data_IF_493124565424
#
_entry.id   IF_493124565424
#
_cell.length_a   1.000
_cell.length_b   1.000
_cell.length_c   1.000
_cell.angle_alpha   90.00
_cell.angle_beta   90.00
_cell.angle_gamma   90.00
#
_symmetry.space_group_name_H-M   'P 1'
#
loop_
_entity.id
_entity.type
_entity.pdbx_description
1 polymer ?
#
# COMPACT_ATOMS: atom_id res chain seq x y z
N UNK A 1 -47.82 -6.62 17.84
CA UNK A 1 -46.80 -5.47 17.19
C UNK A 1 -44.90 -5.05 18.16
N UNK A 2 -45.30 -5.46 18.95
CA UNK A 2 -44.27 -5.48 19.98
C UNK A 2 -42.85 -6.36 19.76
N UNK A 3 -43.46 -7.45 19.56
CA UNK A 3 -42.16 -8.35 19.31
C UNK A 3 -41.06 -8.07 18.41
N UNK A 4 -41.34 -7.71 17.22
CA UNK A 4 -40.95 -6.57 16.23
C UNK A 4 -39.82 -5.88 16.25
N UNK A 5 -40.06 -5.04 17.18
CA UNK A 5 -39.57 -3.72 17.75
C UNK A 5 -38.31 -4.37 18.32
N UNK A 6 -38.35 -4.88 19.50
CA UNK A 6 -37.15 -5.94 20.74
C UNK A 6 -36.64 -6.61 20.07
N UNK A 7 -36.69 -7.27 18.81
CA UNK A 7 -36.24 -7.81 18.13
C UNK A 7 -35.51 -6.52 16.93
N UNK A 8 -35.38 -6.02 16.18
CA UNK A 8 -34.98 -4.72 16.23
C UNK A 8 -34.12 -3.99 17.05
N UNK A 9 -34.41 -3.47 17.94
CA UNK A 9 -33.29 -2.86 19.07
C UNK A 9 -32.17 -4.18 19.42
N UNK A 10 -32.53 -5.07 19.40
CA UNK A 10 -31.23 -6.29 20.16
C UNK A 10 -30.44 -6.29 18.52
N UNK A 11 -30.99 -6.29 17.93
CA UNK A 11 -29.75 -6.42 16.03
C UNK A 11 -28.96 -5.01 16.53
N UNK A 12 -29.10 -3.41 16.96
CA UNK A 12 -28.90 -2.64 16.72
C UNK A 12 -27.77 -2.61 17.46
N UNK A 13 -28.39 -2.57 18.87
CA UNK A 13 -27.68 -3.44 20.27
C UNK A 13 -26.27 -4.10 20.12
N UNK A 14 -26.73 -5.22 19.02
CA UNK A 14 -25.51 -5.88 18.74
C UNK A 14 -24.48 -5.55 18.03
N UNK A 15 -25.04 -4.66 16.66
CA UNK A 15 -24.59 -3.99 15.90
C UNK A 15 -23.64 -2.97 16.65
N UNK A 16 -24.13 -2.03 17.54
CA UNK A 16 -23.13 -0.73 18.21
C UNK A 16 -22.81 -1.73 18.89
N UNK A 17 -22.64 -3.12 19.90
CA UNK A 17 -21.27 -3.30 20.47
C UNK A 17 -20.42 -4.15 20.32
N UNK A 18 -20.47 -4.69 18.79
CA UNK A 18 -19.61 -5.13 18.15
C UNK A 18 -18.87 -3.82 17.68
N UNK A 19 -19.03 -3.00 16.99
CA UNK A 19 -18.21 -2.03 16.97
C UNK A 19 -17.56 -1.52 18.02
N UNK A 20 -18.38 -1.00 19.17
CA UNK A 20 -17.85 -0.89 20.44
C UNK A 20 -16.26 -1.53 20.70
N UNK A 21 -16.56 -3.03 20.36
CA UNK A 21 -15.01 -4.11 20.89
C UNK A 21 -14.40 -3.82 19.85
N UNK A 22 -14.97 -3.47 18.87
CA UNK A 22 -13.71 -3.21 17.26
C UNK A 22 -12.94 -2.03 17.44
N UNK A 23 -13.48 -0.94 18.00
CA UNK A 23 -12.73 0.77 18.96
C UNK A 23 -12.04 0.35 19.76
N UNK A 24 -12.32 -0.33 20.40
CA UNK A 24 -11.58 -0.43 21.92
C UNK A 24 -10.23 -1.68 21.89
N UNK A 25 -10.42 -2.56 21.39
CA UNK A 25 -9.75 -3.16 20.48
C UNK A 25 -8.15 -2.71 20.09
N UNK A 26 -7.85 -1.32 19.55
CA UNK A 26 -7.25 -1.03 18.71
C UNK A 26 -5.89 -1.63 18.89
N UNK A 27 -4.95 -2.31 19.09
CA UNK A 27 -3.35 -2.17 19.49
C UNK A 27 -2.81 -0.78 19.72
N UNK A 28 -2.22 -0.74 20.35
CA UNK A 28 -1.24 0.29 20.91
C UNK A 28 0.24 0.64 19.96
N UNK A 29 -0.15 1.19 18.94
CA UNK A 29 0.43 1.35 18.20
C UNK A 29 1.83 1.78 18.98
N UNK A 30 2.67 1.11 18.02
CA UNK A 30 4.44 1.43 18.36
C UNK A 30 4.75 2.50 18.22
N UNK A 31 5.13 2.76 19.02
CA UNK A 31 6.13 4.40 19.84
C UNK A 31 6.67 4.68 18.20
N UNK A 32 6.44 5.62 17.14
CA UNK A 32 7.83 6.06 16.22
C UNK A 32 8.27 6.84 16.80
N UNK A 33 9.86 6.61 16.90
CA UNK A 33 11.06 7.19 17.85
C UNK A 33 11.51 8.22 16.75
N UNK A 34 11.39 8.39 15.30
CA UNK A 34 12.02 9.19 14.42
C UNK A 34 11.07 9.16 12.93
N UNK A 35 11.68 9.78 11.91
CA UNK A 35 10.95 9.76 10.26
C UNK A 35 11.38 8.43 9.65
N UNK A 36 10.61 7.65 9.84
CA UNK A 36 11.15 6.39 9.19
C UNK A 36 10.43 6.02 8.21
N UNK A 37 10.70 4.98 7.20
CA UNK A 37 9.39 4.82 6.49
C UNK A 37 9.14 3.37 6.86
N UNK A 38 7.91 2.59 7.06
CA UNK A 38 7.31 1.75 7.43
C UNK A 38 8.49 0.36 6.87
N UNK A 39 8.43 0.07 5.53
CA UNK A 39 9.10 -0.66 4.88
C UNK A 39 10.46 -0.77 5.18
N UNK A 40 11.26 0.50 5.51
CA UNK A 40 13.00 0.09 5.45
C UNK A 40 12.96 -0.69 7.49
N UNK A 41 11.90 -1.13 7.85
CA UNK A 41 11.57 -0.78 9.45
C UNK A 41 11.57 -2.83 9.50
N UNK A 42 11.32 -3.48 8.31
CA UNK A 42 10.74 -4.86 8.32
C UNK A 42 11.83 -5.21 7.69
N UNK A 43 11.74 -6.18 8.28
CA UNK A 43 13.03 -7.78 6.85
C UNK A 43 11.82 -8.83 6.55
N UNK A 44 11.97 -8.68 4.76
CA UNK A 44 11.20 -9.70 4.30
C UNK A 44 11.99 -10.97 4.95
N UNK A 45 10.92 -12.11 4.83
CA UNK A 45 11.59 -13.56 5.21
C UNK A 45 10.86 -14.17 4.19
N UNK A 46 10.16 -14.17 3.04
CA UNK A 46 9.01 -14.89 2.21
C UNK A 46 8.08 -13.99 1.71
N UNK A 47 7.88 -14.63 0.49
CA UNK A 47 6.64 -14.37 -0.64
C UNK A 47 6.09 -15.51 -1.07
N UNK A 48 4.64 -15.57 -1.37
CA UNK A 48 4.03 -16.14 -1.87
C UNK A 48 2.72 -15.15 -2.53
N UNK A 49 2.78 -15.68 -4.05
CA UNK A 49 1.84 -15.28 -5.05
C UNK A 49 0.52 -15.68 -4.20
N UNK A 50 -0.77 -15.21 -4.42
CA UNK A 50 -2.20 -15.52 -3.85
C UNK A 50 -2.88 -15.38 -5.10
N UNK A 51 -3.61 -16.68 -5.03
CA UNK A 51 -4.77 -16.18 -6.55
C UNK A 51 -6.16 -16.42 -6.09
N UNK A 52 -6.05 -14.55 -5.71
CA UNK A 52 -7.61 -14.22 -5.65
C UNK A 52 -8.28 -13.93 -7.13
N UNK A 53 -9.52 -14.59 -6.58
CA UNK A 53 -11.10 -14.48 -7.85
C UNK A 53 -11.09 -12.75 -8.15
N UNK A 54 -11.58 -12.83 -9.37
CA UNK A 54 -11.51 -10.92 -9.77
C UNK A 54 -12.60 -10.54 -8.68
N UNK A 55 -13.95 -11.54 -8.82
CA UNK A 55 -14.83 -10.74 -7.57
C UNK A 55 -14.50 -10.70 -6.00
N UNK A 56 -13.34 -11.56 -5.52
CA UNK A 56 -12.78 -11.41 -4.41
C UNK A 56 -11.89 -10.06 -4.24
N UNK A 57 -10.99 -9.81 -5.55
CA UNK A 57 -10.39 -8.38 -5.42
C UNK A 57 -11.39 -7.52 -5.83
N UNK A 58 -12.27 -7.52 -6.62
CA UNK A 58 -13.56 -6.74 -6.47
C UNK A 58 -13.70 -6.06 -5.59
N UNK A 59 -14.87 -7.08 -4.21
CA UNK A 59 -14.95 -6.69 -2.94
C UNK A 59 -13.92 -5.83 -2.06
N UNK A 60 -12.95 -6.45 -2.24
CA UNK A 60 -11.07 -5.99 -1.45
C UNK A 60 -11.37 -4.37 -1.90
N UNK A 61 -11.11 -3.79 -3.08
CA UNK A 61 -11.49 -2.96 -3.70
C UNK A 61 -12.59 -1.81 -3.08
N UNK A 62 -13.89 -2.59 -3.28
CA UNK A 62 -15.02 -1.53 -2.90
C UNK A 62 -15.26 -1.21 -1.24
N UNK A 63 -14.42 -2.40 -1.30
CA UNK A 63 -14.47 -1.94 0.75
C UNK A 63 -13.20 -1.09 1.43
N UNK A 64 -11.97 -0.95 0.45
CA UNK A 64 -10.62 -0.58 0.91
C UNK A 64 -11.45 1.11 1.09
N UNK A 65 -11.30 1.84 2.08
CA UNK A 65 -11.28 3.38 2.14
C UNK A 65 -9.81 3.70 1.61
N UNK A 66 -8.66 3.50 1.91
CA UNK A 66 -7.60 3.58 0.95
C UNK A 66 -7.71 3.93 -0.76
N UNK A 67 -8.12 2.56 -0.92
CA UNK A 67 -8.39 2.29 -2.66
C UNK A 67 -9.29 3.57 -3.00
N UNK A 68 -10.63 4.07 -2.37
CA UNK A 68 -11.75 4.53 -2.79
C UNK A 68 -10.90 6.05 -3.07
N UNK A 69 -9.98 6.50 -2.03
CA UNK A 69 -9.23 7.55 -2.16
C UNK A 69 -8.22 7.80 -3.31
N UNK A 70 -7.48 6.71 -3.81
CA UNK A 70 -6.76 6.70 -4.85
C UNK A 70 -7.10 6.17 -6.39
N UNK A 71 -8.60 5.32 -6.35
CA UNK A 71 -8.66 5.10 -7.76
C UNK A 71 -10.12 4.63 -7.81
N UNK A 72 -10.85 4.59 -8.23
CA UNK A 72 -12.49 4.16 -8.66
C UNK A 72 -11.94 2.58 -8.86
N UNK A 73 -13.38 1.67 -7.99
CA UNK A 73 -13.15 0.01 -8.50
C UNK A 73 -12.92 -0.23 -10.12
N UNK A 74 -14.03 0.55 -10.40
CA UNK A 74 -14.52 0.50 -11.92
C UNK A 74 -13.65 0.70 -12.81
N UNK A 75 -12.40 1.78 -12.78
CA UNK A 75 -11.34 1.87 -13.60
C UNK A 75 -10.29 0.63 -13.60
N UNK A 76 -10.17 -0.17 -12.73
CA UNK A 76 -9.17 -1.45 -12.34
C UNK A 76 -9.49 -2.26 -13.73
N UNK A 77 -7.88 -2.51 -13.93
CA UNK A 77 -7.80 -3.60 -15.06
C UNK A 77 -7.29 -4.84 -14.35
N UNK A 78 -8.69 -6.13 -13.92
CA UNK A 78 -8.70 -6.76 -12.69
C UNK A 78 -8.38 -8.05 -13.31
N UNK A 79 -8.21 -8.33 -14.80
CA UNK A 79 -7.08 -9.02 -15.64
C UNK A 79 -5.98 -9.07 -15.10
N UNK A 80 -5.04 -7.98 -14.59
CA UNK A 80 -4.03 -8.03 -14.11
C UNK A 80 -3.21 -7.53 -13.23
N UNK A 81 -4.19 -7.49 -11.98
CA UNK A 81 -4.35 -7.38 -10.71
C UNK A 81 -3.21 -8.42 -10.32
N UNK A 82 -2.32 -8.51 -9.28
CA UNK A 82 -1.01 -9.10 -8.27
C UNK A 82 -1.33 -9.17 -7.21
N UNK A 83 -1.52 -10.07 -6.37
CA UNK A 83 -1.91 -10.37 -4.92
C UNK A 83 -0.32 -10.98 -4.60
N UNK A 84 0.25 -10.42 -3.66
CA UNK A 84 1.66 -10.91 -2.74
C UNK A 84 1.10 -11.40 -1.51
N UNK A 85 1.35 -12.28 -0.95
CA UNK A 85 1.64 -12.14 0.65
C UNK A 85 2.98 -12.32 1.02
N UNK A 86 3.23 -11.40 1.59
CA UNK A 86 4.34 -11.66 2.17
C UNK A 86 4.38 -12.13 3.85
N UNK A 87 5.30 -12.39 4.33
CA UNK A 87 5.90 -13.32 5.60
C UNK A 87 6.92 -11.80 6.04
N UNK A 88 6.90 -11.20 6.93
CA UNK A 88 8.11 -10.03 7.54
C UNK A 88 8.20 -10.28 8.79
N UNK A 89 9.53 -9.69 9.10
CA UNK A 89 10.15 -9.89 10.35
C UNK A 89 9.64 -8.68 11.14
N UNK A 90 9.33 -8.22 12.19
CA UNK A 90 8.83 -6.54 12.98
C UNK A 90 9.06 -6.66 14.47
N UNK A 91 9.99 -6.39 14.98
CA UNK A 91 10.55 -6.06 16.17
C UNK A 91 10.36 -7.83 17.15
N UNK A 92 11.12 -8.60 16.07
CA UNK A 92 11.18 -9.95 16.24
C UNK A 92 10.25 -11.21 16.27
N UNK A 93 9.10 -10.23 15.49
CA UNK A 93 7.77 -11.00 15.25
C UNK A 93 7.28 -11.18 14.02
N UNK A 94 7.14 -12.01 13.69
CA UNK A 94 6.67 -12.79 12.04
C UNK A 94 5.15 -11.91 12.20
N UNK A 95 4.97 -10.84 10.78
CA UNK A 95 3.65 -10.22 10.46
C UNK A 95 3.54 -10.49 8.97
N UNK A 96 1.89 -10.32 8.34
CA UNK A 96 2.23 -10.27 7.51
C UNK A 96 1.86 -8.98 6.50
N UNK A 97 2.35 -9.22 5.17
CA UNK A 97 1.86 -7.56 4.08
C UNK A 97 1.40 -8.24 3.12
N UNK A 98 0.18 -8.28 3.13
CA UNK A 98 -0.58 -8.20 1.93
C UNK A 98 -0.14 -7.05 0.61
N UNK A 99 0.45 -6.92 -0.09
CA UNK A 99 0.73 -6.06 -1.19
C UNK A 99 -0.33 -6.49 -2.68
N UNK A 100 -0.62 -5.38 -2.91
CA UNK A 100 -1.69 -5.53 -3.99
C UNK A 100 -1.03 -4.61 -5.18
N UNK A 101 -0.53 -5.07 -6.45
CA UNK A 101 -0.50 -4.50 -7.71
C UNK A 101 -1.66 -4.21 -8.49
N UNK A 102 -2.50 -3.20 -8.57
CA UNK A 102 -3.76 -2.95 -9.00
C UNK A 102 -3.37 -1.68 -10.81
N UNK A 103 -3.27 -2.30 -11.78
CA UNK A 103 -3.60 -1.88 -12.77
C UNK A 103 -4.37 -0.66 -13.28
N UNK A 104 -4.46 0.35 -13.53
CA UNK A 104 -5.86 0.56 -14.04
C UNK A 104 -5.59 0.94 -15.12
N UNK A 105 -7.32 1.06 -15.84
CA UNK A 105 -7.10 1.01 -16.97
C UNK A 105 -6.88 2.15 -18.55
N UNK A 106 -6.58 3.35 -17.50
CA UNK A 106 -5.81 3.92 -18.17
C UNK A 106 -4.09 4.01 -18.97
N UNK A 107 -3.72 2.72 -18.85
CA UNK A 107 -2.55 2.33 -19.01
C UNK A 107 -1.40 3.10 -18.77
N UNK A 108 -1.55 4.13 -17.70
CA UNK A 108 -0.76 5.06 -17.13
C UNK A 108 -0.18 5.15 -15.91
N UNK A 109 -1.36 4.23 -15.18
CA UNK A 109 -1.56 4.46 -13.67
C UNK A 109 -1.20 2.88 -12.88
N UNK A 110 -0.50 2.39 -12.13
CA UNK A 110 -0.90 1.13 -11.00
C UNK A 110 -0.94 1.97 -9.17
N UNK A 111 -1.78 1.50 -8.88
CA UNK A 111 -2.71 1.25 -7.64
C UNK A 111 -1.60 0.31 -6.48
N UNK A 112 -0.24 0.64 -5.54
CA UNK A 112 -0.15 -0.24 -5.50
C UNK A 112 -1.02 0.37 -3.83
N UNK A 113 -1.21 -1.09 -3.10
CA UNK A 113 -1.69 -1.69 -1.29
C UNK A 113 -1.09 -2.33 -0.64
N UNK A 114 -0.49 -1.58 0.16
CA UNK A 114 0.40 -2.73 1.10
C UNK A 114 -0.77 -2.69 2.31
N UNK A 115 -1.39 -3.69 3.21
CA UNK A 115 -1.85 -4.34 4.02
C UNK A 115 -1.11 -5.18 5.18
N UNK A 116 -1.09 -4.72 6.27
CA UNK A 116 -0.45 -5.32 7.34
C UNK A 116 -1.28 -5.87 8.34
N UNK A 117 -0.39 -6.96 8.77
CA UNK A 117 -1.54 -7.84 9.68
C UNK A 117 -1.70 -6.94 11.10
N UNK A 118 -0.58 -6.45 11.35
CA UNK A 118 -0.77 -5.69 12.37
C UNK A 118 0.17 -4.34 12.37
N UNK A 119 0.06 -3.11 12.79
CA UNK A 119 0.45 -1.92 12.26
C UNK A 119 1.98 -1.70 12.41
N UNK A 120 2.27 -1.45 11.80
CA UNK A 120 3.84 -1.52 11.75
C UNK A 120 3.95 0.11 11.49
N UNK A 121 4.67 0.75 12.35
CA UNK A 121 4.81 2.35 12.75
C UNK A 121 3.79 3.08 12.53
N UNK A 122 2.67 2.66 13.43
CA UNK A 122 1.45 3.51 12.88
C UNK A 122 0.86 3.01 11.92
N UNK A 123 1.33 2.53 10.72
CA UNK A 123 0.99 2.00 9.38
C UNK A 123 0.03 0.25 9.47
N UNK A 124 -1.16 0.50 9.22
CA UNK A 124 -2.10 -0.73 8.98
C UNK A 124 -2.39 -0.84 7.58
N UNK A 125 -2.61 -0.13 6.73
CA UNK A 125 -2.67 0.15 5.03
C UNK A 125 -2.06 1.17 4.63
N UNK A 126 -0.84 1.05 3.76
CA UNK A 126 -0.42 2.14 2.63
C UNK A 126 -0.88 1.73 1.40
N UNK A 127 -1.47 2.88 0.81
CA UNK A 127 -1.89 3.31 -0.62
C UNK A 127 -1.04 4.11 -1.42
N UNK A 128 -0.38 3.64 -2.76
CA UNK A 128 -0.17 4.58 -3.44
C UNK A 128 -0.36 4.55 -4.78
N UNK A 129 -0.81 5.82 -5.50
CA UNK A 129 -1.08 6.27 -6.75
C UNK A 129 0.26 6.00 -7.90
N UNK A 130 0.82 5.21 -8.61
CA UNK A 130 1.44 5.41 -9.28
C UNK A 130 1.66 5.72 -10.87
N UNK A 131 2.26 6.99 -11.00
CA UNK A 131 2.32 7.25 -12.64
C UNK A 131 3.54 6.22 -13.27
N UNK A 132 3.38 5.98 -13.95
CA UNK A 132 4.21 5.45 -15.15
C UNK A 132 4.74 6.36 -16.13
N UNK A 133 6.36 6.89 -15.94
CA UNK A 133 6.99 7.69 -16.52
C UNK A 133 7.90 6.96 -17.13
N UNK A 134 8.64 7.64 -18.01
CA UNK A 134 9.76 7.14 -18.85
C UNK A 134 10.80 7.00 -17.57
N UNK A 135 11.55 5.81 -17.78
CA UNK A 135 12.39 5.70 -16.91
C UNK A 135 12.06 5.70 -15.43
N UNK A 136 10.63 5.81 -14.81
CA UNK A 136 10.87 6.18 -13.31
C UNK A 136 8.99 5.80 -13.18
N UNK A 137 9.17 5.46 -11.95
CA UNK A 137 8.22 4.97 -10.93
C UNK A 137 7.99 6.97 -9.94
N UNK A 138 6.58 7.53 -10.41
CA UNK A 138 6.10 8.79 -9.51
C UNK A 138 5.10 8.69 -9.02
N UNK A 139 5.20 8.33 -7.80
CA UNK A 139 4.00 8.27 -6.84
C UNK A 139 3.42 9.44 -6.83
N UNK A 140 1.81 9.71 -7.21
CA UNK A 140 1.24 10.73 -6.98
C UNK A 140 0.48 11.37 -5.79
N UNK A 141 -0.24 9.86 -5.09
CA UNK A 141 -1.61 10.11 -4.30
C UNK A 141 -0.21 9.33 -3.23
N UNK A 142 -0.93 9.39 -2.24
CA UNK A 142 -0.60 8.58 -0.98
C UNK A 142 -1.70 8.67 -0.23
N UNK A 143 -1.84 7.25 0.06
CA UNK A 143 -3.08 6.90 1.28
C UNK A 143 -2.76 6.63 2.12
N UNK A 144 -3.19 6.57 3.77
CA UNK A 144 -2.61 5.69 4.83
C UNK A 144 -3.63 5.63 5.93
N UNK A 145 -4.34 4.70 6.09
CA UNK A 145 -5.16 3.98 7.27
C UNK A 145 -6.13 3.94 6.72
N UNK A 146 -6.58 4.94 5.30
CA UNK A 146 -7.89 5.19 4.96
C UNK A 146 -7.98 6.83 5.44
N UNK A 147 -6.89 7.39 6.02
CA UNK A 147 -6.81 8.80 6.46
C UNK A 147 -6.37 9.97 5.16
N UNK A 148 -6.04 10.90 5.79
CA UNK A 148 -5.76 11.91 4.53
C UNK A 148 -5.26 11.53 3.99
N UNK A 149 -5.58 11.94 2.15
CA UNK A 149 -5.14 11.86 1.15
C UNK A 149 -3.71 12.66 1.13
N UNK A 150 -2.62 12.27 0.63
CA UNK A 150 -1.07 13.50 0.54
C UNK A 150 -1.00 13.78 -1.14
N UNK A 151 -1.15 14.35 -1.22
CA UNK A 151 -0.68 14.54 -2.95
C UNK A 151 0.61 15.35 -3.08
N UNK A 152 1.47 14.79 -3.72
CA UNK A 152 2.94 14.82 -4.51
C UNK A 152 3.05 15.34 -5.39
N UNK A 153 2.39 17.08 -5.60
CA UNK A 153 2.65 17.63 -6.95
C UNK A 153 4.42 17.96 -6.90
N UNK A 154 4.81 17.97 -5.74
CA UNK A 154 6.04 18.02 -5.85
C UNK A 154 6.90 17.11 -4.28
N UNK A 155 8.21 17.20 -4.91
CA UNK A 155 8.80 16.51 -3.34
C UNK A 155 8.80 17.11 -2.36
N UNK A 156 8.06 16.99 -1.19
CA UNK A 156 7.63 17.66 0.28
C UNK A 156 8.81 17.17 1.22
N UNK A 157 9.19 18.27 1.57
CA UNK A 157 10.01 18.08 3.42
C UNK A 157 9.16 18.69 4.37
N UNK A 158 7.73 18.36 4.69
CA UNK A 158 7.08 19.18 5.79
C UNK A 158 7.57 18.94 6.83
N UNK A 159 8.28 17.59 7.26
CA UNK A 159 8.34 17.52 8.74
C UNK A 159 9.81 16.68 8.39
N UNK A 160 10.93 16.58 9.71
CA UNK A 160 12.21 16.13 10.16
C UNK A 160 11.94 14.66 11.40
N UNK A 161 10.89 14.96 12.20
CA UNK A 161 10.70 15.08 13.59
C UNK A 161 9.11 14.54 13.74
N UNK A 162 8.68 13.70 14.57
CA UNK A 162 7.20 13.27 15.26
C UNK A 162 6.92 14.98 15.54
N UNK A 163 7.75 15.54 16.47
CA UNK A 163 7.55 17.02 16.98
C UNK A 163 7.23 17.85 16.05
N UNK A 164 7.48 17.83 14.96
CA UNK A 164 6.98 18.60 13.55
C UNK A 164 5.65 18.88 13.21
N UNK A 165 4.87 17.47 13.38
CA UNK A 165 3.81 17.66 13.42
C UNK A 165 2.52 17.86 14.51
N UNK A 166 1.57 19.10 13.84
CA UNK A 166 0.75 19.54 14.99
C UNK A 166 -0.35 19.04 15.50
N UNK A 167 -0.98 17.78 14.88
CA UNK A 167 -1.97 17.10 15.13
C UNK A 167 -1.81 15.96 15.98
N UNK A 168 -2.38 15.99 16.72
CA UNK A 168 -2.46 14.46 17.89
C UNK A 168 -2.86 12.86 16.62
N UNK A 169 -1.92 12.46 17.00
CA UNK A 169 -2.00 11.11 16.13
C UNK A 169 -1.57 11.32 14.53
N UNK A 170 -0.81 12.49 14.02
CA UNK A 170 0.05 12.72 13.01
C UNK A 170 1.63 12.35 13.48
N UNK A 171 2.26 11.55 12.52
CA UNK A 171 3.47 11.31 12.75
C UNK A 171 4.22 11.65 11.22
N UNK A 172 5.15 12.37 11.51
CA UNK A 172 6.35 11.78 10.32
C UNK A 172 6.84 11.03 9.51
N UNK A 173 6.22 10.89 8.55
CA UNK A 173 6.30 9.93 8.07
C UNK A 173 7.38 10.11 6.37
N UNK A 174 8.21 9.30 6.36
CA UNK A 174 9.12 9.60 5.00
C UNK A 174 8.78 8.58 3.75
N UNK A 175 8.31 9.35 2.91
CA UNK A 175 8.08 8.44 1.33
C UNK A 175 8.82 8.72 0.57
N UNK A 176 8.92 7.97 -0.70
CA UNK A 176 9.75 8.26 -1.81
C UNK A 176 8.84 9.16 -2.66
N UNK A 177 9.33 10.29 -3.85
CA UNK A 177 8.75 11.12 -4.14
C UNK A 177 8.66 10.74 -6.11
N UNK A 178 9.88 9.63 -6.04
CA UNK A 178 10.20 9.13 -7.46
C UNK A 178 11.22 8.05 -7.18
N UNK A 179 10.60 7.15 -7.97
CA UNK A 179 11.48 5.73 -7.74
C UNK A 179 12.11 5.57 -9.17
N UNK A 180 13.30 4.86 -8.92
CA UNK A 180 14.07 4.27 -10.50
C UNK A 180 13.90 3.30 -10.84
N UNK A 181 12.79 2.90 -11.59
CA UNK A 181 11.76 1.77 -12.65
C UNK A 181 12.83 0.91 -12.72
N UNK A 182 13.96 1.29 -13.53
CA UNK A 182 14.53 0.13 -14.32
C UNK A 182 15.78 -0.53 -13.46
N UNK A 183 16.00 0.28 -12.29
CA UNK A 183 16.97 -0.51 -10.68
C UNK A 183 16.03 -1.15 -10.29
N UNK A 184 14.49 -0.84 -9.74
CA UNK A 184 13.87 -1.76 -9.24
C UNK A 184 13.00 -2.93 -9.51
N UNK A 185 13.30 -2.82 -11.37
CA UNK A 185 13.13 -4.26 -12.60
C UNK A 185 14.15 -4.73 -11.83
N UNK A 186 15.34 -4.65 -12.13
CA UNK A 186 16.79 -5.11 -12.13
C UNK A 186 16.81 -6.14 -11.09
N UNK A 187 16.77 -5.40 -9.78
CA UNK A 187 17.04 -5.57 -8.25
C UNK A 187 15.60 -6.79 -7.97
N UNK A 188 14.74 -6.80 -8.67
CA UNK A 188 13.59 -7.71 -8.32
C UNK A 188 13.54 -9.16 -9.44
N UNK A 189 14.60 -8.79 -10.49
CA UNK A 189 14.71 -9.98 -11.38
C UNK A 189 16.12 -11.14 -10.80
N UNK A 190 17.14 -9.98 -10.56
CA UNK A 190 18.49 -10.51 -9.40
C UNK A 190 17.76 -11.49 -8.29
N UNK A 191 16.65 -11.06 -7.84
CA UNK A 191 16.20 -11.74 -6.58
C UNK A 191 15.18 -12.90 -7.10
N UNK A 192 15.89 -13.48 -8.34
CA UNK A 192 14.61 -14.18 -9.18
C UNK A 192 13.37 -14.26 -9.24
N UNK A 193 12.66 -12.65 -8.83
CA UNK A 193 11.36 -12.80 -9.04
C UNK A 193 11.03 -12.12 -10.72
N UNK A 194 9.26 -11.84 -10.95
CA UNK A 194 8.52 -11.41 -12.11
C UNK A 194 9.54 -11.39 -13.15
N UNK A 195 10.75 -12.54 -13.73
CA UNK A 195 11.42 -12.89 -15.03
C UNK A 195 10.47 -13.34 -16.03
N UNK A 196 9.61 -13.60 -15.59
CA UNK A 196 8.83 -14.52 -16.85
C UNK A 196 7.68 -13.24 -17.67
N UNK A 197 7.30 -12.27 -16.64
CA UNK A 197 6.67 -10.83 -17.07
C UNK A 197 7.30 -10.04 -17.14
N UNK A 198 8.23 -9.26 -16.82
CA UNK A 198 9.52 -8.26 -17.15
C UNK A 198 10.69 -8.79 -17.91
N UNK A 199 10.59 -9.78 -18.75
CA UNK A 199 11.62 -10.12 -19.58
C UNK A 199 13.15 -9.70 -18.63
N UNK A 200 14.22 -9.52 -19.81
CA UNK A 200 15.53 -9.93 -19.69
C UNK A 200 15.58 -8.31 -19.25
N UNK A 201 16.06 -7.88 -18.33
CA UNK A 201 16.15 -6.35 -17.50
C UNK A 201 14.71 -5.10 -18.12
N UNK A 202 14.83 -4.34 -17.70
CA UNK A 202 13.71 -3.15 -18.28
C UNK A 202 13.28 -2.80 -19.39
N UNK A 203 13.70 -3.81 -20.33
CA UNK A 203 13.63 -3.49 -21.67
C UNK A 203 12.09 -3.82 -22.17
N UNK A 204 11.27 -4.54 -21.36
CA UNK A 204 9.90 -4.45 -22.06
C UNK A 204 9.61 -3.19 -22.01
N UNK A 205 9.90 -2.43 -20.97
CA UNK A 205 9.12 -0.80 -20.76
C UNK A 205 9.57 0.22 -21.92
N UNK A 206 10.76 -0.43 -22.76
CA UNK A 206 10.80 0.73 -23.29
C UNK A 206 10.06 -0.04 -25.29
N UNK A 207 10.05 -1.32 -25.05
CA UNK A 207 9.06 -1.96 -26.48
C UNK A 207 7.61 -2.08 -26.17
N UNK A 208 7.12 -2.31 -25.08
CA UNK A 208 5.41 -3.07 -24.92
C UNK A 208 5.33 -1.97 -23.78
N UNK A 209 4.45 -0.85 -23.95
CA UNK A 209 3.64 0.14 -22.75
C UNK A 209 3.00 -0.98 -21.72
N UNK A 210 1.77 -2.03 -22.52
CA UNK A 210 1.06 -3.70 -21.77
C UNK A 210 2.15 -4.25 -21.17
N UNK A 211 2.94 -4.85 -21.69
CA UNK A 211 4.22 -5.17 -20.82
C UNK A 211 4.93 -4.60 -19.09
N UNK A 212 5.10 -3.26 -19.60
CA UNK A 212 5.74 -2.57 -18.94
C UNK A 212 4.40 -2.84 -17.85
N UNK A 213 3.44 -2.35 -17.89
CA UNK A 213 2.13 -2.35 -16.86
C UNK A 213 2.64 -3.86 -15.90
N UNK A 214 2.13 -4.72 -16.59
CA UNK A 214 2.22 -6.20 -16.27
C UNK A 214 3.50 -5.95 -15.21
N UNK A 215 5.03 -5.93 -15.71
CA UNK A 215 6.12 -5.78 -15.09
C UNK A 215 6.22 -5.17 -14.08
N UNK A 216 5.76 -3.63 -14.04
CA UNK A 216 5.17 -2.98 -12.90
C UNK A 216 4.84 -3.48 -12.16
N UNK A 217 3.15 -3.88 -12.32
CA UNK A 217 2.62 -4.57 -10.93
C UNK A 217 3.40 -5.94 -10.72
N UNK A 218 4.03 -6.40 -10.92
CA UNK A 218 4.87 -7.80 -10.87
C UNK A 218 5.64 -7.08 -9.40
N UNK A 219 6.53 -6.18 -10.09
CA UNK A 219 7.39 -5.67 -9.21
C UNK A 219 7.12 -4.97 -7.77
N UNK A 220 6.47 -4.02 -7.94
CA UNK A 220 5.24 -3.64 -7.03
C UNK A 220 5.00 -4.78 -6.08
N UNK A 221 4.25 -5.83 -6.38
CA UNK A 221 3.57 -6.36 -5.29
C UNK A 221 4.44 -7.49 -4.94
N UNK A 222 5.69 -7.83 -5.64
CA UNK A 222 6.94 -9.19 -5.29
C UNK A 222 7.94 -8.51 -4.62
N UNK A 223 8.21 -7.23 -4.55
CA UNK A 223 9.76 -6.86 -4.49
C UNK A 223 9.78 -5.28 -3.99
N UNK A 224 8.50 -5.19 -2.77
CA UNK A 224 8.42 -3.75 -2.59
C UNK A 224 9.87 -3.04 -2.13
N UNK A 225 10.99 -3.98 -1.41
CA UNK A 225 12.39 -3.46 -1.44
C UNK A 225 13.33 -3.20 -1.81
N UNK A 226 12.64 -3.86 -3.18
CA UNK A 226 13.51 -3.32 -4.81
C UNK A 226 12.95 -1.86 -4.77
N UNK A 227 11.55 -1.53 -4.83
CA UNK A 227 11.05 -0.40 -5.19
C UNK A 227 11.71 0.92 -4.21
N UNK A 228 11.83 0.53 -2.57
CA UNK A 228 12.35 1.21 -1.79
C UNK A 228 13.35 1.92 -1.96
N UNK A 229 14.45 0.82 -2.14
CA UNK A 229 15.83 0.95 -2.78
C UNK A 229 16.18 1.39 -3.68
N UNK A 230 15.53 1.76 -4.72
CA UNK A 230 15.82 2.74 -6.17
C UNK A 230 14.83 3.98 -5.74
N UNK A 231 14.74 4.04 -4.67
CA UNK A 231 13.72 6.05 -3.86
C UNK A 231 15.04 6.78 -4.73
N UNK A 232 14.65 7.76 -5.86
CA UNK A 232 15.62 9.24 -6.09
C UNK A 232 15.86 9.93 -5.51
N UNK A 233 14.77 10.28 -4.66
CA UNK A 233 14.47 11.33 -4.03
C UNK A 233 13.36 11.19 -2.53
N UNK A 234 13.99 11.30 -1.33
CA UNK A 234 12.95 11.15 -0.52
C UNK A 234 11.92 12.64 0.07
N UNK A 235 11.41 12.37 0.13
CA UNK A 235 10.64 13.60 1.26
C UNK A 235 9.86 13.01 2.26
N UNK A 236 9.09 14.27 2.98
CA UNK A 236 8.49 13.32 4.41
C UNK A 236 7.35 14.60 4.65
N UNK A 237 6.15 14.00 4.96
CA UNK A 237 4.84 14.49 5.53
C UNK A 237 4.29 14.17 6.65
N UNK A 238 4.05 14.93 7.32
CA UNK A 238 2.53 14.32 8.39
C UNK A 238 1.74 14.04 8.18
N UNK A 239 1.78 12.69 8.22
CA UNK A 239 0.77 11.64 7.98
C UNK A 239 -0.26 11.39 9.32
N UNK A 240 -1.63 11.22 9.14
CA UNK A 240 -2.58 10.93 10.04
C UNK A 240 -2.50 8.98 10.11
N UNK A 241 -1.95 8.63 11.56
CA UNK A 241 -1.83 7.07 11.54
C UNK A 241 -2.80 6.31 12.47
N UNK A 242 -4.30 7.03 12.57
CA UNK A 242 -5.56 6.94 13.65
C UNK A 242 -6.31 6.19 12.51
N UNK A 243 -7.30 5.24 13.11
CA UNK A 243 -8.52 5.25 12.30
C UNK A 243 -9.30 5.33 13.10
#
# INVERSE_FOLDING_TARGET
MQRRTLLATGIVFLLVGTYGLYAVGYPQYPEVKDCVNPFEVVKHLNSVQENWSRVHIFFKLVTSRDFWKLAKPWNVDYSNVKVVKHVLEYNGENITMIAIGIPLKDKKHVVALYEFSKPVQGVKVRGYLIELSQGKLVPRLISVNGGKLTALSNCRHECKSNSDCSYPREFCTKYCCSYDRDYAIDCCLAAGRCGAVCGVGATVCLVNPIGCIACTVCVIANCYDCIEKSCLEWGSGCEYHGA
#
